data_IF_082279155115
#
_entry.id   IF_082279155115
#
_cell.length_a   1.000
_cell.length_b   1.000
_cell.length_c   1.000
_cell.angle_alpha   90.00
_cell.angle_beta   90.00
_cell.angle_gamma   90.00
#
_symmetry.space_group_name_H-M   'P 1'
#
loop_
_entity.id
_entity.type
_entity.pdbx_description
1 polymer ?
#
# COMPACT_ATOMS: atom_id res chain seq x y z
N UNK A 1 2.92 32.15 8.80
CA UNK A 1 3.35 31.51 9.92
C UNK A 1 4.36 30.95 8.81
N UNK A 2 5.89 30.76 9.04
CA UNK A 2 6.38 29.78 8.54
C UNK A 2 6.09 28.28 9.61
N UNK A 3 5.51 27.21 8.99
CA UNK A 3 5.67 25.98 10.39
C UNK A 3 6.69 25.86 10.66
N UNK A 4 6.92 25.98 11.71
CA UNK A 4 8.39 25.10 12.90
C UNK A 4 8.86 24.73 11.80
N UNK A 5 10.04 24.32 12.50
CA UNK A 5 10.95 23.29 11.21
C UNK A 5 10.89 21.66 11.70
N UNK A 6 10.22 21.05 11.09
CA UNK A 6 9.77 19.90 11.36
C UNK A 6 11.53 19.15 11.41
N UNK A 7 11.90 19.16 12.35
CA UNK A 7 13.29 17.97 12.82
C UNK A 7 12.73 16.94 13.00
N UNK A 8 13.00 16.26 11.95
CA UNK A 8 13.04 14.61 11.84
C UNK A 8 14.45 14.88 11.70
N UNK A 9 14.96 13.61 12.16
CA UNK A 9 16.44 12.97 12.40
C UNK A 9 16.46 11.48 11.54
N UNK A 10 17.31 11.56 10.52
CA UNK A 10 17.02 10.57 9.65
C UNK A 10 17.71 9.14 10.23
N UNK A 11 17.62 8.31 10.62
CA UNK A 11 18.43 7.18 10.69
C UNK A 11 18.57 6.57 9.62
N UNK A 12 18.93 6.25 8.79
CA UNK A 12 19.24 5.27 7.57
C UNK A 12 19.34 3.47 8.42
N UNK A 13 18.86 3.20 9.31
CA UNK A 13 18.59 1.66 8.45
C UNK A 13 18.73 1.08 7.35
N UNK A 14 20.15 0.96 6.65
CA UNK A 14 19.44 0.85 5.70
C UNK A 14 20.00 -0.65 5.70
N UNK A 15 19.07 -1.38 5.72
CA UNK A 15 18.81 -3.29 5.04
C UNK A 15 18.78 -3.05 3.73
N UNK A 16 19.74 -3.93 2.79
CA UNK A 16 19.85 -3.44 1.80
C UNK A 16 19.75 -5.13 1.09
N UNK A 17 18.51 -5.89 0.79
CA UNK A 17 18.21 -6.96 -0.11
C UNK A 17 19.12 -7.12 -1.41
N UNK A 18 19.13 -8.11 -1.62
CA UNK A 18 20.21 -8.56 -2.86
C UNK A 18 19.14 -7.69 -4.16
N UNK A 19 18.44 -7.26 -4.15
CA UNK A 19 17.53 -6.87 -5.18
C UNK A 19 18.17 -4.94 -4.84
N UNK A 20 18.52 -4.60 -3.53
CA UNK A 20 18.91 -2.91 -3.00
C UNK A 20 17.96 -2.15 -3.04
N UNK A 21 16.35 -3.00 -2.60
CA UNK A 21 15.69 -2.55 -1.75
C UNK A 21 16.04 -1.93 -0.14
N UNK A 22 16.25 -0.49 -0.27
CA UNK A 22 16.30 0.13 1.04
C UNK A 22 14.90 0.09 2.25
N UNK A 23 15.04 -0.22 3.45
CA UNK A 23 14.51 0.55 4.22
C UNK A 23 14.94 1.35 5.24
N UNK A 24 14.46 2.80 5.71
CA UNK A 24 14.75 3.60 6.38
C UNK A 24 13.39 4.07 7.61
N UNK A 25 14.35 4.77 8.59
CA UNK A 25 13.31 5.54 9.64
C UNK A 25 13.36 6.51 9.74
N UNK A 26 12.01 6.91 10.23
CA UNK A 26 12.26 8.66 10.46
C UNK A 26 11.71 8.42 12.05
N UNK A 27 12.55 9.16 12.58
CA UNK A 27 12.18 9.76 14.18
C UNK A 27 11.91 11.42 14.02
N UNK A 28 10.34 11.11 14.62
CA UNK A 28 9.54 12.30 14.44
C UNK A 28 9.92 13.22 15.72
N UNK A 29 9.14 14.51 15.91
CA UNK A 29 9.79 15.47 16.72
C UNK A 29 9.30 14.85 18.43
N UNK A 30 8.09 14.27 18.52
CA UNK A 30 7.74 13.21 19.58
C UNK A 30 7.81 12.21 20.09
N UNK A 31 9.24 12.03 19.41
CA UNK A 31 10.23 10.33 19.67
C UNK A 31 9.85 9.18 18.98
N UNK A 32 8.34 9.29 18.62
CA UNK A 32 7.61 8.01 17.84
C UNK A 32 8.53 7.81 16.23
N UNK A 33 8.21 6.69 15.84
CA UNK A 33 9.17 6.53 14.63
C UNK A 33 8.47 5.66 13.55
N UNK A 34 8.28 6.28 12.15
CA UNK A 34 8.27 5.76 11.33
C UNK A 34 8.92 5.32 10.02
N UNK A 35 8.70 4.23 9.43
CA UNK A 35 9.42 3.25 8.24
C UNK A 35 8.86 3.42 6.91
N UNK A 36 9.91 3.91 6.02
CA UNK A 36 9.68 3.61 5.00
C UNK A 36 10.48 3.18 4.25
N UNK A 37 9.66 2.65 2.61
CA UNK A 37 10.56 1.99 1.66
C UNK A 37 11.37 1.90 0.71
N UNK A 38 12.16 1.88 0.22
CA UNK A 38 12.64 2.54 -1.37
C UNK A 38 12.87 0.68 -2.02
N UNK A 39 11.91 0.91 -3.24
CA UNK A 39 11.82 -0.72 -3.76
C UNK A 39 12.37 -0.33 -5.48
N UNK A 40 13.15 -0.86 -5.48
CA UNK A 40 13.99 -0.48 -7.45
C UNK A 40 12.72 -1.19 -8.06
N UNK A 41 12.28 -0.99 -9.14
CA UNK A 41 11.64 -1.30 -9.81
C UNK A 41 11.95 -1.58 -11.22
N UNK A 42 12.49 -2.71 -11.75
CA UNK A 42 12.97 -2.83 -13.56
C UNK A 42 11.71 -2.63 -13.92
N UNK A 43 12.02 -1.22 -14.68
CA UNK A 43 11.16 -1.02 -16.09
C UNK A 43 11.90 -1.28 -17.57
N UNK A 44 10.59 -1.06 -18.03
CA UNK A 44 11.27 -1.31 -19.75
C UNK A 44 12.16 -1.08 -20.19
N UNK A 45 13.09 0.48 -19.74
CA UNK A 45 13.86 1.31 -20.60
C UNK A 45 14.36 1.61 -19.45
N UNK A 46 14.52 1.42 -18.43
CA UNK A 46 15.31 2.41 -16.90
C UNK A 46 15.14 1.49 -15.32
N UNK A 47 15.75 1.53 -15.04
CA UNK A 47 15.41 0.81 -13.45
C UNK A 47 14.15 2.17 -12.90
N UNK A 48 13.65 2.00 -11.85
CA UNK A 48 12.78 3.07 -11.26
C UNK A 48 12.50 2.90 -9.77
N UNK A 49 13.07 3.93 -8.84
CA UNK A 49 12.46 3.52 -7.76
C UNK A 49 11.00 4.07 -7.07
N UNK A 50 10.85 3.60 -6.47
CA UNK A 50 9.00 3.48 -5.93
C UNK A 50 9.43 3.93 -4.35
N UNK A 51 9.14 4.90 -3.93
CA UNK A 51 8.97 4.95 -2.33
C UNK A 51 7.18 4.30 -1.46
N UNK A 52 7.38 3.29 -0.72
CA UNK A 52 6.43 3.47 -0.22
C UNK A 52 6.36 4.25 1.36
N UNK A 53 5.55 5.28 1.22
CA UNK A 53 5.47 5.91 2.63
C UNK A 53 4.31 5.33 3.91
N UNK A 54 4.69 5.80 4.81
CA UNK A 54 3.84 5.83 5.53
C UNK A 54 2.70 7.05 5.85
N UNK A 55 1.61 6.89 6.25
CA UNK A 55 0.68 7.87 6.21
C UNK A 55 -0.01 7.99 8.14
N UNK A 56 0.65 7.14 9.20
CA UNK A 56 -0.23 6.71 10.25
C UNK A 56 1.31 6.47 10.94
N UNK A 57 1.60 7.01 12.39
CA UNK A 57 2.14 5.72 13.68
C UNK A 57 1.27 4.74 13.88
N UNK A 58 1.34 3.42 13.63
CA UNK A 58 0.85 2.14 13.58
C UNK A 58 -0.50 2.49 12.49
N UNK A 59 -1.66 1.57 12.70
CA UNK A 59 -2.72 1.49 12.29
C UNK A 59 -3.56 0.65 12.94
N UNK A 60 -5.10 1.49 13.20
CA UNK A 60 -6.63 1.02 13.85
C UNK A 60 -7.21 0.22 13.04
N UNK A 61 -7.13 -0.72 11.56
CA UNK A 61 -7.31 -1.74 10.67
C UNK A 61 -7.68 -2.86 11.38
N UNK A 62 -6.86 -3.00 11.82
CA UNK A 62 -6.67 -4.51 12.96
C UNK A 62 -6.62 -5.66 11.94
N UNK A 63 -5.69 -5.44 10.84
CA UNK A 63 -5.61 -6.62 9.69
C UNK A 63 -4.60 -7.52 10.51
N UNK A 64 -4.99 -8.99 10.84
CA UNK A 64 -4.09 -10.10 10.79
C UNK A 64 -3.02 -10.32 10.51
N UNK A 65 -2.92 -10.33 9.43
CA UNK A 65 -1.20 -10.85 8.44
C UNK A 65 -0.55 -9.03 8.73
N UNK A 66 -0.92 -7.87 9.18
CA UNK A 66 0.02 -7.05 9.10
C UNK A 66 0.81 -6.60 10.62
N UNK A 67 1.89 -6.52 10.41
CA UNK A 67 2.88 -5.66 11.46
C UNK A 67 2.05 -4.79 11.90
N UNK A 68 1.97 -3.73 11.27
CA UNK A 68 1.38 -2.47 11.94
C UNK A 68 0.40 -2.50 12.24
N UNK A 69 -0.42 -3.19 12.05
CA UNK A 69 -2.14 -3.44 12.46
C UNK A 69 -1.69 -3.83 14.38
N UNK A 70 -0.68 -4.61 14.32
CA UNK A 70 -0.48 -4.82 15.83
C UNK A 70 0.15 -4.17 16.85
N UNK A 71 0.87 -3.28 16.14
CA UNK A 71 0.95 -1.59 17.25
C UNK A 71 -0.61 -1.14 17.76
N UNK A 72 -1.39 -1.32 17.09
CA UNK A 72 -2.82 -0.26 17.16
C UNK A 72 -2.14 1.19 16.51
N UNK A 73 -3.23 1.99 16.21
CA UNK A 73 -3.27 3.52 15.74
C UNK A 73 -2.46 4.54 17.03
N UNK A 74 -1.29 4.50 16.85
CA UNK A 74 -0.37 6.00 17.67
C UNK A 74 -0.96 7.19 17.91
N UNK A 75 -1.09 7.88 16.05
CA UNK A 75 -1.07 9.07 15.88
C UNK A 75 -1.06 8.95 14.00
N UNK A 76 -2.08 10.21 13.47
CA UNK A 76 -2.03 10.43 12.42
C UNK A 76 -0.56 11.11 11.90
N UNK A 77 0.60 10.81 10.91
CA UNK A 77 1.27 12.00 10.29
C UNK A 77 0.92 12.83 9.85
N UNK A 78 1.59 14.06 10.27
CA UNK A 78 0.95 15.54 9.55
C UNK A 78 1.79 15.54 8.23
N UNK A 79 1.06 16.33 7.28
CA UNK A 79 1.52 16.27 5.77
C UNK A 79 3.09 16.65 5.53
N UNK A 80 3.42 17.74 6.58
CA UNK A 80 5.32 17.65 6.58
C UNK A 80 5.89 16.86 7.28
N UNK A 81 5.68 15.53 7.31
CA UNK A 81 5.94 14.17 8.49
C UNK A 81 6.07 13.38 7.05
N UNK A 82 5.04 13.00 6.27
CA UNK A 82 4.16 13.03 4.93
C UNK A 82 5.86 13.02 3.95
N UNK A 83 5.55 14.40 4.14
CA UNK A 83 6.66 15.01 2.68
C UNK A 83 8.28 14.89 3.42
N UNK A 84 8.53 14.45 4.73
CA UNK A 84 9.81 14.31 5.12
C UNK A 84 10.29 12.67 4.77
N UNK A 85 9.51 12.13 4.47
CA UNK A 85 9.76 10.49 4.14
C UNK A 85 10.31 10.61 2.16
N UNK A 86 9.90 11.35 1.90
CA UNK A 86 10.41 11.87 0.35
C UNK A 86 11.55 12.69 0.16
N UNK A 87 11.56 13.60 1.04
CA UNK A 87 13.25 14.18 1.29
C UNK A 87 14.30 13.24 1.86
N UNK A 88 14.34 12.34 2.65
CA UNK A 88 15.27 11.48 3.13
C UNK A 88 15.21 10.70 2.25
N UNK A 89 14.40 9.93 1.49
CA UNK A 89 14.77 9.48 0.11
C UNK A 89 15.62 10.17 -0.62
N UNK A 90 15.46 11.23 -1.06
CA UNK A 90 15.95 11.95 -2.57
C UNK A 90 17.25 13.04 -1.51
N UNK A 91 17.52 12.91 -0.49
CA UNK A 91 18.32 14.18 -0.17
C UNK A 91 18.89 13.78 0.77
N UNK A 92 18.68 12.71 1.89
CA UNK A 92 19.74 12.31 2.93
C UNK A 92 20.14 10.65 2.31
N UNK A 93 19.47 10.07 1.62
CA UNK A 93 19.56 8.82 1.24
C UNK A 93 20.17 8.71 -0.52
N UNK A 94 19.86 10.19 -1.12
CA UNK A 94 20.40 10.20 -2.65
C UNK A 94 20.15 9.49 -3.13
N UNK A 95 18.68 8.81 -3.57
CA UNK A 95 18.18 7.86 -4.33
C UNK A 95 16.54 8.81 -4.94
N UNK A 96 17.25 9.25 -6.00
CA UNK A 96 16.00 9.72 -6.88
C UNK A 96 14.79 8.58 -7.33
N UNK A 97 13.41 9.43 -6.12
CA UNK A 97 12.39 9.00 -6.63
C UNK A 97 11.32 8.95 -7.70
N UNK A 98 10.85 8.00 -8.38
CA UNK A 98 10.31 8.19 -9.29
C UNK A 98 8.50 8.17 -9.23
N UNK A 99 8.10 6.86 -8.36
CA UNK A 99 7.09 7.02 -7.87
C UNK A 99 6.81 6.87 -6.55
N UNK A 100 5.75 7.20 -5.91
CA UNK A 100 4.95 7.27 -4.60
C UNK A 100 3.72 6.10 -4.12
N UNK A 101 3.74 5.44 -3.55
CA UNK A 101 2.60 4.37 -3.28
C UNK A 101 2.55 4.63 -1.72
N UNK A 102 1.08 4.76 -0.85
CA UNK A 102 1.00 4.94 0.01
C UNK A 102 0.83 3.89 0.72
N UNK A 103 1.36 2.99 1.06
CA UNK A 103 1.50 1.58 1.24
C UNK A 103 2.01 0.92 2.71
N UNK A 104 2.84 1.83 3.50
CA UNK A 104 3.45 1.87 4.33
C UNK A 104 2.66 1.58 6.03
N UNK A 105 2.82 2.37 6.80
CA UNK A 105 2.25 2.23 7.82
C UNK A 105 1.21 3.54 7.97
N UNK A 106 -0.39 2.36 8.49
CA UNK A 106 -1.43 3.59 8.71
C UNK A 106 -2.39 3.34 7.02
N UNK A 107 -3.37 3.26 7.67
CA UNK A 107 -4.73 3.80 6.44
C UNK A 107 -4.49 4.97 6.15
N UNK A 108 -4.41 5.31 4.94
CA UNK A 108 -3.92 6.65 3.93
C UNK A 108 -5.69 7.51 4.53
N UNK A 109 -6.61 6.50 3.66
CA UNK A 109 -8.18 7.40 3.82
C UNK A 109 -8.65 7.87 5.15
N UNK A 110 -7.73 7.25 6.41
CA UNK A 110 -8.23 7.71 7.71
C UNK A 110 -7.46 8.80 7.98
N UNK A 111 -6.78 9.42 7.36
CA UNK A 111 -5.82 10.78 7.47
C UNK A 111 -5.80 11.18 6.36
N UNK A 112 -6.62 11.38 5.49
CA UNK A 112 -6.55 12.35 4.36
C UNK A 112 -6.55 13.82 4.64
N UNK A 113 -6.63 14.61 5.16
CA UNK A 113 -6.43 15.69 5.72
C UNK A 113 -4.87 16.23 5.54
N UNK A 114 -4.17 15.47 5.70
CA UNK A 114 -2.30 15.25 5.44
C UNK A 114 -2.41 14.77 4.32
N UNK A 115 -2.79 13.09 3.84
CA UNK A 115 -2.53 12.67 2.80
C UNK A 115 -2.61 13.38 1.43
N UNK A 116 -4.09 14.04 0.96
CA UNK A 116 -4.31 15.08 0.26
C UNK A 116 -3.36 16.21 -0.10
N UNK A 117 -2.92 17.31 0.90
CA UNK A 117 -2.23 17.92 0.70
C UNK A 117 -0.57 17.34 0.39
N UNK A 118 -0.18 16.40 0.58
CA UNK A 118 0.78 15.72 0.75
C UNK A 118 1.10 15.49 -1.06
N UNK A 119 -0.28 14.85 -1.31
CA UNK A 119 -0.33 14.00 -2.91
C UNK A 119 0.08 15.88 -3.48
N UNK A 120 -0.92 16.79 -3.42
CA UNK A 120 -0.37 18.28 -4.22
C UNK A 120 0.62 18.35 -4.08
N UNK A 121 1.96 18.44 -2.61
CA UNK A 121 3.02 18.86 -2.81
C UNK A 121 3.82 18.14 -3.90
N UNK A 122 3.54 16.68 -3.29
CA UNK A 122 4.49 16.05 -4.32
C UNK A 122 4.23 15.84 -5.78
N UNK A 123 3.03 16.26 -6.51
CA UNK A 123 2.46 16.17 -7.53
C UNK A 123 3.11 18.13 -8.03
N UNK A 124 3.56 18.47 -7.43
CA UNK A 124 3.74 20.11 -7.74
C UNK A 124 5.43 20.45 -8.51
N UNK A 125 4.42 21.17 -9.61
CA UNK A 125 6.02 21.13 -10.88
C UNK A 125 6.98 22.22 -10.20
N UNK A 126 6.95 22.73 -9.18
CA UNK A 126 7.98 23.74 -8.58
C UNK A 126 8.19 23.00 -7.27
N UNK A 127 7.94 21.79 -6.85
CA UNK A 127 8.58 20.84 -6.07
C UNK A 127 8.93 19.13 -7.10
N UNK A 128 8.78 18.35 -5.98
CA UNK A 128 8.84 16.59 -6.56
C UNK A 128 8.95 16.79 -7.69
N UNK A 129 8.08 17.22 -8.19
CA UNK A 129 7.18 17.19 -9.84
C UNK A 129 6.86 15.54 -10.15
N UNK A 130 6.21 14.93 -9.04
CA UNK A 130 5.75 13.54 -9.54
C UNK A 130 4.54 13.40 -9.69
N UNK A 131 4.52 12.69 -11.03
CA UNK A 131 3.59 13.04 -12.13
C UNK A 131 2.08 11.99 -11.58
N UNK A 132 0.75 12.41 -10.68
CA UNK A 132 -0.17 11.77 -10.54
C UNK A 132 -0.23 9.99 -11.08
N UNK A 133 0.16 10.24 -12.41
CA UNK A 133 0.15 8.75 -12.72
C UNK A 133 1.10 7.62 -11.99
N UNK A 134 2.02 8.35 -11.33
CA UNK A 134 2.57 7.68 -10.53
C UNK A 134 2.70 8.13 -9.18
N UNK A 135 1.74 7.94 -8.98
CA UNK A 135 0.94 7.77 -6.97
C UNK A 135 -0.11 7.24 -7.07
N UNK A 136 0.18 6.06 -6.25
CA UNK A 136 -0.98 5.48 -6.01
C UNK A 136 -1.54 5.23 -4.52
N UNK A 137 -2.62 5.82 -4.29
CA UNK A 137 -3.49 5.62 -2.70
C UNK A 137 -3.34 4.25 -2.45
N UNK A 138 -3.39 3.54 -1.58
CA UNK A 138 -3.83 2.00 -0.83
C UNK A 138 -4.90 2.31 -0.06
N UNK A 139 -6.18 1.23 -0.32
CA UNK A 139 -6.75 1.63 1.34
C UNK A 139 -7.67 -0.09 1.31
N UNK A 140 -8.02 -0.44 2.47
CA UNK A 140 -8.45 -1.62 3.42
C UNK A 140 -10.02 -1.19 2.44
N UNK A 141 -10.46 -0.45 2.37
CA UNK A 141 -12.00 0.07 1.96
C UNK A 141 -12.66 1.25 2.67
N UNK A 142 -11.83 2.28 3.22
CA UNK A 142 -12.45 3.32 3.90
C UNK A 142 -13.89 4.12 2.59
N UNK A 143 -15.22 4.16 2.53
CA UNK A 143 -15.81 4.30 1.95
C UNK A 143 -16.01 5.33 1.11
N UNK A 144 -16.11 6.57 2.52
CA UNK A 144 -16.24 7.94 2.28
C UNK A 144 -14.89 8.25 2.16
N UNK A 145 -13.95 7.86 2.70
CA UNK A 145 -12.27 8.07 2.27
C UNK A 145 -12.14 8.10 0.47
N UNK A 146 -12.47 7.11 -0.11
CA UNK A 146 -12.53 6.66 -1.85
C UNK A 146 -13.53 7.88 -2.06
N UNK A 147 -14.67 7.95 -1.41
CA UNK A 147 -15.62 9.08 -2.34
C UNK A 147 -14.56 10.65 -2.49
N UNK A 148 -14.01 10.70 -1.45
CA UNK A 148 -12.92 12.18 -1.15
C UNK A 148 -11.98 12.01 -2.45
N UNK A 149 -11.48 10.81 -2.06
CA UNK A 149 -10.21 10.66 -3.18
C UNK A 149 -10.80 10.49 -4.19
N UNK A 150 -12.05 10.03 -5.04
CA UNK A 150 -12.53 10.17 -6.25
C UNK A 150 -12.72 11.42 -6.66
N UNK A 151 -13.17 12.76 -5.78
CA UNK A 151 -13.17 13.85 -5.85
C UNK A 151 -12.23 14.52 -5.97
N UNK A 152 -11.14 14.47 -5.77
CA UNK A 152 -9.79 15.15 -6.09
C UNK A 152 -9.17 14.21 -7.72
N UNK A 153 -9.40 12.86 -7.89
CA UNK A 153 -9.37 12.27 -8.69
C UNK A 153 -9.77 12.72 -10.60
N UNK A 154 -11.22 13.68 -10.07
CA UNK A 154 -11.65 14.22 -10.91
C UNK A 154 -10.92 15.64 -11.33
N UNK A 155 -10.12 16.13 -10.42
CA UNK A 155 -10.08 17.74 -10.87
C UNK A 155 -8.58 17.33 -11.92
N UNK A 156 -8.53 18.78 -12.59
CA UNK A 156 -7.28 18.64 -13.67
C UNK A 156 -5.74 18.40 -12.97
N UNK A 157 -4.87 17.80 -13.09
CA UNK A 157 -3.65 17.26 -12.69
C UNK A 157 -3.88 16.32 -12.48
N UNK A 158 -5.08 15.44 -11.74
CA UNK A 158 -4.57 14.34 -10.41
C UNK A 158 -6.06 13.39 -11.46
N UNK A 159 -6.63 13.27 -12.61
CA UNK A 159 -7.23 12.70 -13.35
C UNK A 159 -6.65 11.56 -13.34
N UNK A 160 -4.92 10.63 -13.13
CA UNK A 160 -4.14 9.87 -13.38
C UNK A 160 -3.74 9.22 -11.87
N UNK A 161 -4.37 9.52 -10.70
CA UNK A 161 -4.12 9.00 -9.44
C UNK A 161 -4.85 7.84 -9.54
N UNK A 162 -3.65 7.13 -9.07
CA UNK A 162 -4.40 5.36 -9.14
C UNK A 162 -4.96 4.82 -7.58
N UNK A 163 -5.71 3.99 -7.64
CA UNK A 163 -6.05 3.48 -5.96
C UNK A 163 -6.20 2.22 -6.08
N UNK A 164 -5.67 1.85 -5.25
CA UNK A 164 -5.34 0.22 -5.03
C UNK A 164 -6.08 0.04 -3.53
N UNK A 165 -7.06 -1.03 -3.56
CA UNK A 165 -7.85 -1.66 -2.75
C UNK A 165 -7.28 -3.10 -2.49
N UNK A 166 -6.99 -2.93 -0.85
CA UNK A 166 -6.83 -4.50 -0.55
C UNK A 166 -8.24 -5.59 -0.23
N UNK A 167 -8.52 -6.01 -1.01
CA UNK A 167 -9.43 -6.82 -0.92
C UNK A 167 -8.85 -8.49 -0.41
N UNK A 168 -7.88 -8.95 -0.51
CA UNK A 168 -7.11 -10.12 0.47
C UNK A 168 -8.27 -11.13 0.74
N UNK A 169 -9.29 -10.89 0.45
CA UNK A 169 -10.30 -12.88 0.35
C UNK A 169 -11.29 -12.80 -1.14
N UNK A 170 -11.66 -13.65 -1.15
CA UNK A 170 -12.63 -14.04 -2.45
C UNK A 170 -14.17 -13.74 -1.76
N UNK A 171 -14.39 -13.83 -0.54
CA UNK A 171 -16.01 -13.20 -0.10
C UNK A 171 -15.91 -13.12 1.33
N UNK A 172 -16.75 -11.82 1.71
CA UNK A 172 -16.98 -11.31 2.61
C UNK A 172 -16.58 -12.40 4.11
N UNK A 173 -17.02 -13.97 3.99
CA UNK A 173 -16.74 -14.61 5.03
C UNK A 173 -15.48 -14.60 5.65
N UNK A 174 -14.57 -14.97 4.72
CA UNK A 174 -13.13 -15.11 4.82
C UNK A 174 -12.44 -13.94 5.01
N UNK A 175 -12.77 -12.42 4.60
CA UNK A 175 -12.71 -11.40 4.35
C UNK A 175 -12.80 -10.49 6.04
N UNK A 176 -13.70 -11.09 6.18
CA UNK A 176 -14.26 -10.64 8.18
C UNK A 176 -13.30 -11.49 9.22
N UNK A 177 -12.67 -12.88 9.20
CA UNK A 177 -11.96 -12.92 9.45
C UNK A 177 -10.53 -12.46 9.43
N UNK A 178 -9.92 -12.44 8.40
CA UNK A 178 -8.25 -11.46 8.24
C UNK A 178 -8.82 -9.73 8.90
N UNK A 179 -9.60 -9.31 8.01
CA UNK A 179 -9.34 -7.95 8.23
C UNK A 179 -10.67 -7.23 8.79
N UNK A 180 -10.99 -7.25 10.24
CA UNK A 180 -11.95 -6.51 10.90
C UNK A 180 -13.21 -5.23 10.37
N UNK A 181 -12.48 -4.77 9.41
CA UNK A 181 -12.85 -3.75 8.89
C UNK A 181 -14.39 -3.99 8.21
N UNK A 182 -14.30 -5.52 7.67
CA UNK A 182 -14.83 -6.05 6.54
C UNK A 182 -16.71 -6.81 7.67
N UNK A 183 -16.63 -6.09 9.03
CA UNK A 183 -17.76 -6.41 9.79
C UNK A 183 -18.63 -5.07 9.73
N UNK A 184 -18.22 -4.04 9.28
CA UNK A 184 -18.44 -2.82 8.88
C UNK A 184 -18.94 -2.68 7.20
N UNK A 185 -18.26 -2.90 6.75
CA UNK A 185 -18.03 -3.11 5.17
C UNK A 185 -17.92 -4.32 4.33
N UNK A 186 -18.69 -4.20 3.71
CA UNK A 186 -19.51 -5.74 2.58
C UNK A 186 -18.54 -5.06 1.47
N UNK A 187 -17.88 -6.58 0.76
CA UNK A 187 -17.40 -6.26 -0.75
C UNK A 187 -18.12 -5.99 -1.68
N UNK A 188 -19.77 -5.96 -1.21
CA UNK A 188 -20.49 -5.36 -2.41
C UNK A 188 -20.66 -3.77 -2.22
N UNK A 189 -20.59 -3.18 -1.04
CA UNK A 189 -20.40 -1.67 -0.88
C UNK A 189 -19.07 -1.48 -1.62
N UNK A 190 -18.28 -2.00 -0.83
CA UNK A 190 -16.61 -1.59 -1.31
C UNK A 190 -16.53 -1.93 -2.94
N UNK A 191 -17.37 -3.04 -3.80
CA UNK A 191 -17.60 -2.48 -5.20
C UNK A 191 -18.05 -1.92 -5.89
N UNK A 192 -19.20 -0.96 -5.28
CA UNK A 192 -20.20 0.01 -5.50
C UNK A 192 -19.16 1.46 -5.38
N UNK A 193 -18.19 1.33 -4.50
CA UNK A 193 -17.55 2.87 -3.59
C UNK A 193 -16.13 2.39 -4.89
N UNK A 194 -15.15 1.57 -5.50
CA UNK A 194 -14.46 1.40 -6.74
C UNK A 194 -14.90 1.31 -7.79
N UNK A 195 -16.11 1.30 -8.40
CA UNK A 195 -16.73 1.13 -9.64
C UNK A 195 -17.53 3.14 -10.03
N UNK A 196 -17.50 3.07 -8.79
CA UNK A 196 -17.51 5.04 -8.53
C UNK A 196 -15.96 6.39 -8.83
N UNK A 197 -14.91 5.05 -8.54
CA UNK A 197 -13.79 6.10 -8.92
C UNK A 197 -13.39 6.07 -10.21
N UNK A 198 -12.73 7.76 -10.46
CA UNK A 198 -12.62 7.87 -11.98
C UNK A 198 -11.72 7.23 -12.26
N UNK A 199 -12.02 5.99 -13.99
CA UNK A 199 -10.99 5.59 -14.74
C UNK A 199 -10.26 6.09 -15.74
N UNK A 200 -9.09 6.10 -16.04
CA UNK A 200 -8.28 6.03 -17.32
C UNK A 200 -7.80 5.04 -18.03
N UNK A 201 -7.87 5.35 -19.37
CA UNK A 201 -7.14 4.24 -20.44
C UNK A 201 -5.75 3.51 -19.73
N UNK A 202 -4.81 4.32 -18.80
CA UNK A 202 -4.05 3.79 -18.28
C UNK A 202 -4.03 3.90 -16.63
N UNK A 203 -3.83 3.08 -15.75
CA UNK A 203 -4.03 3.29 -14.40
C UNK A 203 -5.02 3.11 -14.09
N UNK A 204 -5.69 3.45 -12.57
CA UNK A 204 -6.36 3.86 -12.07
C UNK A 204 -6.97 3.27 -10.92
N UNK A 205 -7.41 1.97 -10.95
CA UNK A 205 -7.57 1.06 -9.94
C UNK A 205 -6.99 -0.21 -10.15
N UNK A 206 -6.57 -0.80 -8.74
CA UNK A 206 -6.09 -1.98 -8.94
C UNK A 206 -6.22 -3.10 -7.35
N UNK A 207 -6.67 -4.26 -7.83
CA UNK A 207 -6.80 -4.94 -6.34
C UNK A 207 -5.64 -5.58 -5.62
N UNK A 208 -5.62 -5.70 -4.02
CA UNK A 208 -4.66 -6.46 -4.08
C UNK A 208 -4.91 -7.64 -2.97
N UNK A 209 -4.18 -8.95 -3.31
CA UNK A 209 -4.41 -9.74 -2.36
C UNK A 209 -3.48 -10.68 -1.83
N UNK A 210 -3.40 -10.08 -0.57
CA UNK A 210 -2.14 -11.22 0.60
C UNK A 210 -2.84 -12.50 -0.10
N UNK A 211 -1.69 -13.57 -0.30
CA UNK A 211 -1.81 -14.62 -0.21
C UNK A 211 -1.83 -15.89 0.89
N UNK A 212 -2.53 -16.49 1.48
CA UNK A 212 -2.62 -16.65 3.00
C UNK A 212 -3.02 -17.86 2.75
N UNK A 213 -1.96 -18.86 2.92
CA UNK A 213 -1.45 -20.32 2.99
C UNK A 213 -3.07 -21.37 3.88
N UNK A 214 -4.02 -22.03 3.19
CA UNK A 214 -5.39 -22.38 4.35
C UNK A 214 -5.92 -21.40 4.66
N UNK A 215 -6.08 -20.15 4.14
CA UNK A 215 -6.58 -19.28 4.64
C UNK A 215 -7.99 -18.78 3.03
N UNK A 216 -7.38 -18.17 2.41
CA UNK A 216 -7.71 -18.07 1.36
C UNK A 216 -7.33 -17.96 -0.37
N UNK A 217 -6.20 -19.34 -0.38
CA UNK A 217 -5.44 -19.96 -1.21
C UNK A 217 -5.84 -21.18 -2.38
N UNK A 218 -6.87 -21.26 -2.06
CA UNK A 218 -7.51 -22.71 -2.86
C UNK A 218 -7.79 -22.28 -4.01
N UNK A 219 -8.17 -23.26 -4.90
CA UNK A 219 -8.26 -22.82 -6.59
C UNK A 219 -9.71 -22.13 -6.86
N UNK A 220 -10.77 -22.96 -6.39
CA UNK A 220 -12.40 -22.15 -5.52
C UNK A 220 -12.17 -20.38 -5.14
N UNK A 221 -11.03 -19.98 -4.41
CA UNK A 221 -11.23 -19.22 -3.85
C UNK A 221 -10.27 -18.52 -5.02
N UNK A 222 -9.64 -18.45 -6.24
CA UNK A 222 -8.93 -18.08 -6.93
C UNK A 222 -10.30 -17.36 -8.02
N UNK A 223 -10.98 -18.88 -8.36
CA UNK A 223 -12.49 -18.26 -9.68
C UNK A 223 -12.91 -17.15 -8.49
N UNK A 224 -13.83 -17.24 -7.19
CA UNK A 224 -14.32 -16.54 -7.09
C UNK A 224 -14.03 -15.00 -7.00
N UNK A 225 -12.63 -14.99 -6.45
CA UNK A 225 -12.24 -13.68 -6.34
C UNK A 225 -12.06 -12.83 -7.79
N UNK A 226 -11.99 -13.73 -9.04
CA UNK A 226 -12.14 -13.09 -10.40
C UNK A 226 -13.28 -12.77 -10.81
N UNK A 227 -14.38 -13.66 -10.50
CA UNK A 227 -15.63 -13.26 -10.72
C UNK A 227 -16.44 -11.89 -10.04
N UNK A 228 -15.55 -11.68 -8.66
CA UNK A 228 -16.37 -10.32 -7.80
C UNK A 228 -15.52 -9.16 -8.61
N UNK A 229 -14.00 -9.18 -9.33
CA UNK A 229 -13.45 -8.23 -9.81
C UNK A 229 -13.83 -7.92 -11.52
N UNK A 230 -14.28 -8.99 -11.68
CA UNK A 230 -15.12 -8.87 -13.45
C UNK A 230 -16.10 -7.50 -13.47
N UNK A 231 -16.87 -7.32 -12.92
CA UNK A 231 -17.81 -6.04 -13.14
C UNK A 231 -16.62 -4.96 -12.67
N UNK A 232 -16.06 -5.29 -12.41
CA UNK A 232 -14.95 -3.69 -11.84
C UNK A 232 -13.60 -3.45 -12.50
N UNK A 233 -13.27 -4.83 -13.70
CA UNK A 233 -12.48 -4.60 -14.58
C UNK A 233 -10.96 -4.16 -14.25
N UNK A 234 -10.85 -4.77 -13.33
CA UNK A 234 -9.00 -3.95 -12.50
C UNK A 234 -8.10 -5.22 -12.85
N UNK A 235 -6.56 -4.59 -12.52
CA UNK A 235 -5.82 -5.47 -12.42
C UNK A 235 -5.93 -6.93 -10.68
N UNK A 236 -5.36 -7.68 -10.89
CA UNK A 236 -5.45 -8.53 -9.60
C UNK A 236 -4.09 -8.73 -9.29
N UNK A 237 -3.21 -7.90 -8.11
CA UNK A 237 -1.47 -7.80 -7.37
C UNK A 237 -2.03 -9.18 -6.53
N UNK A 238 -1.15 -10.29 -6.76
CA UNK A 238 -1.10 -11.23 -5.99
C UNK A 238 -0.05 -11.03 -5.25
N UNK A 239 -0.06 -11.01 -4.30
CA UNK A 239 0.73 -10.71 -2.99
C UNK A 239 1.24 -11.81 -1.82
N UNK A 240 2.30 -12.54 -2.17
CA UNK A 240 2.75 -13.50 -1.34
C UNK A 240 3.09 -13.43 0.03
N UNK A 241 2.27 -13.88 1.02
CA UNK A 241 2.09 -13.30 2.35
C UNK A 241 3.70 -13.18 3.00
N UNK A 242 3.54 -12.30 3.54
CA UNK A 242 4.93 -12.41 4.50
C UNK A 242 4.98 -11.94 5.75
N UNK A 243 5.43 -13.31 6.73
CA UNK A 243 4.93 -13.95 7.53
C UNK A 243 5.12 -12.52 9.04
N UNK A 244 4.56 -11.87 9.61
CA UNK A 244 4.71 -11.18 10.57
C UNK A 244 5.40 -12.21 11.44
N UNK A 245 5.88 -10.64 12.91
CA UNK A 245 6.34 -11.62 13.99
C UNK A 245 4.90 -12.42 15.04
N UNK A 246 5.15 -13.07 15.27
CA UNK A 246 4.09 -14.37 15.99
C UNK A 246 3.03 -14.67 15.23
N UNK A 247 3.55 -14.62 13.80
CA UNK A 247 2.24 -15.41 13.07
C UNK A 247 1.66 -16.69 13.20
N UNK A 248 0.56 -16.32 13.13
CA UNK A 248 -0.09 -17.68 12.83
C UNK A 248 0.16 -18.77 11.60
N UNK A 249 0.48 -17.96 10.59
CA UNK A 249 0.71 -18.60 8.94
C UNK A 249 1.92 -18.65 8.87
N UNK A 250 2.64 -19.85 8.06
CA UNK A 250 3.71 -19.49 7.31
C UNK A 250 3.95 -19.03 6.01
N UNK A 251 4.53 -18.58 5.45
CA UNK A 251 5.08 -17.77 3.76
C UNK A 251 4.54 -18.95 3.04
N UNK A 252 3.39 -19.13 2.03
CA UNK A 252 3.00 -19.74 1.23
C UNK A 252 4.40 -20.23 0.45
N UNK A 253 3.94 -21.72 -0.63
CA UNK A 253 4.95 -22.59 -1.17
C UNK A 253 5.31 -21.59 -2.39
N UNK A 254 5.87 -21.54 -3.59
CA UNK A 254 6.13 -21.12 -4.67
C UNK A 254 5.11 -21.89 -5.62
N UNK A 255 5.11 -23.04 -5.43
CA UNK A 255 3.93 -23.52 -5.95
C UNK A 255 2.69 -23.56 -5.66
N UNK A 256 2.21 -22.89 -4.72
CA UNK A 256 0.98 -22.81 -4.04
C UNK A 256 0.34 -21.48 -4.98
N UNK A 257 1.69 -20.49 -4.66
CA UNK A 257 1.43 -19.00 -5.24
C UNK A 257 0.91 -18.99 -7.34
N UNK A 258 2.31 -19.93 -7.42
CA UNK A 258 2.10 -20.65 -9.24
C UNK A 258 0.83 -20.68 -9.62
N UNK A 259 0.37 -21.86 -8.82
CA UNK A 259 -1.49 -22.72 -8.82
C UNK A 259 -2.44 -21.63 -8.97
N UNK A 260 -2.51 -20.51 -7.61
CA UNK A 260 -3.17 -19.76 -7.64
C UNK A 260 -3.51 -18.55 -8.72
N UNK A 261 -2.20 -18.21 -8.80
CA UNK A 261 -2.21 -16.97 -10.14
C UNK A 261 -2.45 -18.11 -11.64
N UNK A 262 -1.90 -19.20 -11.86
CA UNK A 262 -2.23 -19.92 -13.23
C UNK A 262 -4.00 -20.03 -13.52
N UNK A 263 -4.33 -20.53 -12.09
CA UNK A 263 -6.37 -20.60 -11.70
C UNK A 263 -6.67 -19.21 -12.69
N UNK A 264 -6.19 -18.64 -11.47
CA UNK A 264 -6.73 -17.12 -11.61
C UNK A 264 -6.59 -16.23 -13.13
N UNK A 265 -5.29 -16.93 -13.88
CA UNK A 265 -4.95 -16.50 -15.19
C UNK A 265 -6.30 -17.27 -16.31
N UNK A 266 -6.40 -18.34 -16.24
CA UNK A 266 -7.47 -19.05 -17.29
C UNK A 266 -8.76 -18.53 -16.79
N UNK A 267 -9.21 -17.61 -15.65
CA UNK A 267 -10.49 -16.85 -15.74
C UNK A 267 -10.40 -15.73 -16.78
N UNK A 268 -8.88 -15.37 -17.36
CA UNK A 268 -9.42 -14.07 -18.28
C UNK A 268 -9.28 -12.95 -17.06
N UNK A 269 -8.96 -12.96 -16.05
CA UNK A 269 -8.31 -12.30 -15.62
C UNK A 269 -6.98 -11.42 -15.71
N UNK A 270 -6.22 -10.37 -15.36
CA UNK A 270 -5.40 -9.93 -15.62
C UNK A 270 -4.43 -9.65 -14.15
N UNK A 271 -3.68 -10.57 -14.08
CA UNK A 271 -3.07 -11.20 -13.11
C UNK A 271 -1.28 -10.74 -13.04
N UNK A 272 -0.92 -10.09 -11.90
CA UNK A 272 0.22 -9.59 -11.60
C UNK A 272 0.35 -10.81 -10.06
N UNK A 273 1.92 -11.49 -10.06
CA UNK A 273 2.13 -11.84 -9.40
C UNK A 273 3.38 -10.72 -8.87
N UNK A 274 3.36 -10.21 -7.55
CA UNK A 274 4.30 -9.33 -6.83
C UNK A 274 5.38 -10.63 -6.32
N UNK A 275 6.98 -9.78 -6.75
CA UNK A 275 8.08 -10.14 -6.20
C UNK A 275 8.27 -9.55 -4.47
N UNK A 276 8.09 -10.09 -3.81
CA UNK A 276 8.84 -10.00 -2.16
C UNK A 276 10.04 -9.29 -2.12
N UNK A 277 9.67 -8.34 -2.26
CA UNK A 277 11.34 -7.14 -1.81
C UNK A 277 11.38 -7.16 -0.44
N UNK A 278 12.35 -7.23 0.17
CA UNK A 278 12.83 -6.84 1.97
C UNK A 278 12.45 -7.55 2.57
N UNK A 279 12.01 -9.18 2.49
CA UNK A 279 10.94 -9.86 3.61
C UNK A 279 12.43 -10.11 4.73
N UNK A 280 13.61 -10.43 4.34
CA UNK A 280 14.60 -10.31 5.40
C UNK A 280 14.68 -9.29 6.40
N UNK A 281 14.84 -8.06 5.47
CA UNK A 281 14.68 -6.91 6.56
C UNK A 281 13.52 -6.76 7.01
N UNK A 282 12.33 -7.09 7.30
CA UNK A 282 11.08 -6.95 7.92
C UNK A 282 10.82 -5.36 6.67
N UNK A 283 10.89 -5.60 5.87
CA UNK A 283 10.89 -4.30 4.66
C UNK A 283 9.40 -4.56 3.92
N UNK A 284 8.91 -6.30 3.54
CA UNK A 284 7.82 -6.57 2.57
C UNK A 284 6.71 -5.63 3.09
N UNK A 285 5.73 -5.77 1.77
CA UNK A 285 3.96 -5.34 2.78
C UNK A 285 3.75 -6.23 3.67
N UNK A 286 3.07 -5.59 4.28
CA UNK A 286 2.70 -6.33 5.90
C UNK A 286 3.30 -6.30 7.07
N UNK A 287 4.82 -6.07 6.96
CA UNK A 287 5.75 -6.32 8.00
C UNK A 287 6.43 -5.03 8.64
N UNK A 288 6.29 -3.92 8.52
CA UNK A 288 6.75 -2.58 8.37
C UNK A 288 5.92 -2.39 10.16
N UNK A 289 6.47 -1.75 10.75
CA UNK A 289 6.44 -1.35 12.53
C UNK A 289 6.90 -2.46 13.55
N UNK A 290 7.74 -1.64 14.90
CA UNK A 290 8.03 -2.08 15.79
C UNK A 290 7.18 -2.63 16.90
N UNK A 291 6.47 -3.12 17.48
CA UNK A 291 5.83 -3.85 18.27
C UNK A 291 6.63 -3.85 19.78
N UNK A 292 7.82 -3.52 19.96
CA UNK A 292 8.56 -3.19 21.13
C UNK A 292 8.11 -1.61 21.48
N UNK A 293 6.93 -1.26 21.88
CA UNK A 293 7.21 -0.15 22.61
C UNK A 293 6.21 -0.05 24.23
#
# INVERSE_FOLDING_TARGET
>A
SIPESVETSVIPSTVVDDYGTKKFLLTLNDGLETESVILPIEGYKKKRHTLCVSSQVGCAMGCDFCQTAQMGLLRNLTTAEIIAQWHAANHALGTKIDNIVFMGMGEPLENLDAVIPAIEILADNNGPAIASSRICVSTVGRIEGIKLLAAMARTDGYKRLSLAFSINAPNDEIRKKIMPLAKAVSMKQLRNAILAYPRHDVGGVLAEYVLIPGVNDSDEHAVEICEYLKPIGCGLNIIPYNPRDNSPWPAPTETSVNRFVAVAKNTGQFVRRRITLGRDAMAACGQLGNTEH
#
